data_IF_042611191722
#
_entry.id   IF_042611191722
#
_cell.length_a   1.000
_cell.length_b   1.000
_cell.length_c   1.000
_cell.angle_alpha   90.00
_cell.angle_beta   90.00
_cell.angle_gamma   90.00
#
_symmetry.space_group_name_H-M   'P 1'
#
loop_
_entity.id
_entity.type
_entity.pdbx_description
1 polymer ?
#
# COMPACT_ATOMS: atom_id res chain seq x y z
N UNK A 1 -13.02 -28.63 -22.76
CA UNK A 1 -12.87 -27.51 -23.00
C UNK A 1 -13.30 -25.95 -22.38
N UNK A 2 -14.35 -26.57 -22.46
CA UNK A 2 -15.53 -25.52 -21.64
C UNK A 2 -15.29 -25.11 -20.19
N UNK A 3 -14.91 -26.32 -19.96
CA UNK A 3 -14.38 -26.28 -18.32
C UNK A 3 -12.92 -25.26 -18.13
N UNK A 4 -12.21 -25.49 -18.93
CA UNK A 4 -11.19 -24.84 -18.81
C UNK A 4 -10.86 -23.34 -18.91
N UNK A 5 -11.86 -23.18 -20.09
CA UNK A 5 -12.76 -21.89 -20.57
C UNK A 5 -13.39 -21.26 -18.83
N UNK A 6 -14.27 -21.88 -18.82
CA UNK A 6 -14.54 -20.93 -16.90
C UNK A 6 -13.92 -20.76 -16.44
N UNK A 7 -13.10 -21.87 -16.07
CA UNK A 7 -12.19 -21.79 -15.07
C UNK A 7 -10.80 -20.57 -15.47
N UNK A 8 -10.55 -20.06 -16.63
CA UNK A 8 -10.00 -18.96 -16.82
C UNK A 8 -10.72 -17.89 -16.40
N UNK A 9 -11.56 -17.56 -17.12
CA UNK A 9 -12.85 -16.48 -17.19
C UNK A 9 -13.09 -16.11 -15.11
N UNK A 10 -13.07 -17.40 -14.03
CA UNK A 10 -13.24 -16.81 -12.98
C UNK A 10 -12.05 -16.15 -12.67
N UNK A 11 -10.81 -17.44 -12.96
CA UNK A 11 -9.59 -16.31 -12.02
C UNK A 11 -9.44 -15.65 -12.75
N UNK A 12 -10.35 -14.82 -13.98
CA UNK A 12 -9.59 -13.27 -14.15
C UNK A 12 -10.83 -12.24 -13.55
N UNK A 13 -12.18 -13.23 -12.73
CA UNK A 13 -12.70 -11.98 -12.52
C UNK A 13 -12.35 -11.75 -10.87
N UNK A 14 -11.39 -12.68 -9.97
CA UNK A 14 -10.76 -12.74 -8.78
C UNK A 14 -9.66 -11.69 -8.32
N UNK A 15 -8.78 -11.69 -9.19
CA UNK A 15 -7.77 -10.84 -9.68
C UNK A 15 -7.45 -9.71 -8.98
N UNK A 16 -8.56 -8.94 -9.43
CA UNK A 16 -8.55 -7.36 -9.09
C UNK A 16 -9.51 -7.16 -7.58
N UNK A 17 -10.42 -7.70 -7.34
CA UNK A 17 -10.45 -7.92 -5.83
C UNK A 17 -9.53 -8.49 -4.72
N UNK A 18 -8.84 -10.00 -4.57
CA UNK A 18 -7.73 -9.88 -4.60
C UNK A 18 -6.69 -8.62 -4.09
N UNK A 19 -6.44 -8.65 -5.22
CA UNK A 19 -5.54 -7.38 -5.24
C UNK A 19 -5.54 -6.17 -4.67
N UNK A 20 -6.73 -5.55 -4.75
CA UNK A 20 -7.32 -4.60 -3.94
C UNK A 20 -7.21 -4.80 -2.28
N UNK A 21 -7.57 -6.50 -2.39
CA UNK A 21 -7.36 -6.48 -0.58
C UNK A 21 -6.21 -6.55 0.29
N UNK A 22 -5.49 -6.87 -0.71
CA UNK A 22 -3.89 -6.63 -0.21
C UNK A 22 -3.33 -5.63 -0.14
N UNK A 23 -3.54 -4.71 -1.23
CA UNK A 23 -2.82 -3.37 -1.26
C UNK A 23 -3.28 -2.37 0.04
N UNK A 24 -5.03 -2.72 0.52
CA UNK A 24 -5.71 -1.88 1.29
C UNK A 24 -5.19 -2.84 2.73
N UNK A 25 -5.13 -4.36 2.87
CA UNK A 25 -4.84 -4.63 3.93
C UNK A 25 -3.17 -4.01 4.26
N UNK A 26 -2.45 -4.19 3.39
CA UNK A 26 -0.94 -3.15 3.35
C UNK A 26 -1.00 -2.04 4.27
N UNK A 27 -1.74 -1.27 3.86
CA UNK A 27 -2.08 0.18 4.28
C UNK A 27 -2.89 0.37 5.69
N UNK A 28 -3.74 -0.75 5.62
CA UNK A 28 -4.41 -0.37 7.64
C UNK A 28 -3.66 -1.43 7.94
N UNK A 29 -2.23 -2.04 7.39
CA UNK A 29 -1.64 -2.36 8.62
C UNK A 29 -0.89 -1.37 9.19
N UNK A 30 -0.18 -0.49 8.21
CA UNK A 30 0.84 0.51 8.30
C UNK A 30 0.16 2.25 8.98
N UNK A 31 -0.78 2.58 8.21
CA UNK A 31 -1.16 3.53 8.69
C UNK A 31 -1.71 4.12 9.74
N UNK A 32 -2.52 3.44 10.34
CA UNK A 32 -3.22 3.35 11.75
C UNK A 32 -2.15 3.51 12.68
N UNK A 33 -1.55 2.53 12.46
CA UNK A 33 -0.48 2.05 13.85
C UNK A 33 1.07 2.38 13.69
N UNK A 34 1.37 3.20 12.66
CA UNK A 34 2.39 3.91 12.48
C UNK A 34 2.71 5.33 13.88
N UNK A 35 2.05 6.31 13.82
CA UNK A 35 2.13 6.88 14.82
C UNK A 35 1.96 6.38 16.48
N UNK A 36 1.36 4.98 16.91
CA UNK A 36 1.50 4.34 18.09
C UNK A 36 2.77 3.88 17.91
N UNK A 37 3.28 3.40 16.56
CA UNK A 37 4.91 2.44 16.69
C UNK A 37 5.82 3.81 16.96
N UNK A 38 6.15 5.18 16.52
CA UNK A 38 6.92 6.40 17.04
C UNK A 38 6.71 6.60 18.12
N UNK A 39 5.84 6.12 19.05
CA UNK A 39 5.44 6.95 20.09
C UNK A 39 5.90 5.61 21.23
N UNK A 40 5.58 4.65 20.81
CA UNK A 40 5.91 3.74 22.32
C UNK A 40 7.09 2.76 22.19
N UNK A 41 7.53 2.30 20.84
CA UNK A 41 8.78 1.69 20.63
C UNK A 41 9.76 2.57 20.22
N UNK A 42 9.73 3.58 19.26
CA UNK A 42 10.77 4.84 18.61
C UNK A 42 10.82 5.86 19.68
N UNK A 43 10.23 5.71 20.73
CA UNK A 43 9.93 7.32 21.68
C UNK A 43 9.97 8.12 21.28
N UNK A 44 9.46 8.62 20.47
CA UNK A 44 9.89 10.23 19.86
C UNK A 44 9.05 11.10 20.53
N UNK A 45 9.13 12.55 20.84
CA UNK A 45 8.21 13.05 20.99
C UNK A 45 6.87 13.55 20.26
N UNK A 46 5.80 14.40 20.39
CA UNK A 46 4.66 14.20 19.81
C UNK A 46 5.53 15.29 18.72
N UNK A 47 6.01 16.38 19.22
CA UNK A 47 6.41 17.26 17.94
C UNK A 47 7.10 16.41 16.82
N UNK A 48 8.22 15.49 16.97
CA UNK A 48 8.83 14.79 15.80
C UNK A 48 7.84 13.75 15.00
N UNK A 49 6.26 13.33 15.73
CA UNK A 49 5.43 12.55 15.42
C UNK A 49 4.69 13.11 14.28
N UNK A 50 4.58 14.33 14.78
CA UNK A 50 3.62 15.36 14.10
C UNK A 50 4.38 15.62 12.66
N UNK A 51 5.44 15.72 12.89
CA UNK A 51 6.24 15.71 11.59
C UNK A 51 6.59 15.03 10.74
N UNK A 52 6.89 14.07 11.25
CA UNK A 52 7.02 12.56 10.63
C UNK A 52 5.75 12.66 9.95
N UNK A 53 4.37 12.89 10.49
CA UNK A 53 2.97 12.21 9.95
C UNK A 53 2.12 13.56 9.01
N UNK A 54 3.22 14.42 8.56
CA UNK A 54 2.71 15.58 7.90
C UNK A 54 3.48 15.66 6.42
N UNK A 55 4.27 15.24 6.71
CA UNK A 55 5.40 14.13 5.29
C UNK A 55 4.37 13.40 3.96
N UNK A 56 3.69 12.12 4.65
CA UNK A 56 3.40 11.84 3.33
C UNK A 56 2.40 13.09 2.51
N UNK A 57 1.44 13.67 3.11
CA UNK A 57 0.47 14.45 2.35
C UNK A 57 1.85 15.55 1.79
N UNK A 58 2.18 15.89 1.77
CA UNK A 58 3.26 16.85 1.15
C UNK A 58 3.67 16.02 0.17
N UNK A 59 4.99 15.09 0.46
CA UNK A 59 5.45 13.87 -0.32
C UNK A 59 4.11 13.51 -1.86
N UNK A 60 3.39 13.04 -1.60
CA UNK A 60 1.94 12.59 -2.06
C UNK A 60 1.72 13.83 -3.28
N UNK A 61 1.72 14.92 -2.77
CA UNK A 61 1.02 16.08 -3.89
C UNK A 61 2.19 16.65 -4.30
N UNK A 62 3.29 16.16 -4.39
CA UNK A 62 4.53 16.48 -5.17
C UNK A 62 4.81 15.41 -6.06
N UNK A 63 4.99 14.10 -5.59
CA UNK A 63 5.26 12.16 -6.21
C UNK A 63 3.77 12.20 -7.33
N UNK A 64 2.81 12.24 -7.08
CA UNK A 64 1.80 11.76 -7.79
C UNK A 64 1.51 11.73 -9.18
N UNK A 65 1.83 13.57 -9.47
CA UNK A 65 1.99 13.65 -10.84
C UNK A 65 3.00 13.63 -11.88
N UNK A 66 4.26 13.32 -10.97
CA UNK A 66 5.21 12.07 -11.48
C UNK A 66 5.14 11.04 -12.38
N UNK A 67 4.20 10.86 -11.54
CA UNK A 67 3.57 9.26 -11.28
C UNK A 67 3.02 9.15 -12.70
N UNK A 68 1.70 10.28 -12.71
CA UNK A 68 0.89 10.11 -13.72
C UNK A 68 1.80 10.26 -15.12
N UNK A 69 2.77 11.20 -15.17
CA UNK A 69 3.77 11.74 -16.19
C UNK A 69 4.73 10.46 -16.82
N UNK A 70 5.07 9.69 -15.67
CA UNK A 70 6.05 8.67 -16.18
C UNK A 70 5.16 7.43 -16.40
N UNK A 71 3.40 7.19 -15.90
CA UNK A 71 2.87 6.36 -16.82
C UNK A 71 2.34 6.30 -18.25
N UNK A 72 2.54 7.78 -18.34
CA UNK A 72 1.91 8.24 -19.57
C UNK A 72 3.13 8.36 -20.84
N UNK A 73 4.43 8.73 -20.44
CA UNK A 73 5.74 8.45 -20.77
C UNK A 73 6.12 7.19 -21.65
N UNK A 74 6.28 6.59 -20.33
CA UNK A 74 6.40 5.01 -20.77
C UNK A 74 5.84 3.99 -21.19
N UNK A 75 4.29 4.10 -21.18
CA UNK A 75 3.12 3.52 -21.32
C UNK A 75 3.13 2.16 -20.58
N UNK A 76 3.64 1.54 -19.71
CA UNK A 76 3.92 0.32 -19.35
C UNK A 76 3.29 0.91 -17.52
N UNK A 77 1.95 1.32 -17.34
CA UNK A 77 1.63 1.35 -15.69
C UNK A 77 2.04 -0.07 -15.07
N UNK A 78 1.58 -1.37 -15.38
CA UNK A 78 2.30 -2.39 -14.79
C UNK A 78 3.17 -2.41 -14.15
N UNK A 79 4.80 -2.13 -14.95
CA UNK A 79 5.79 -1.97 -14.63
C UNK A 79 5.69 -0.78 -13.47
N UNK A 80 5.48 0.30 -13.79
CA UNK A 80 5.55 1.31 -13.08
C UNK A 80 4.99 0.77 -11.72
N UNK A 81 3.49 0.21 -11.50
CA UNK A 81 3.07 -0.14 -10.15
C UNK A 81 4.15 -1.55 -9.17
N UNK A 82 4.53 -2.02 -10.27
CA UNK A 82 5.05 -3.19 -9.68
C UNK A 82 6.49 -2.48 -8.78
N UNK A 83 6.84 -2.16 -9.78
CA UNK A 83 8.67 -1.29 -9.14
C UNK A 83 7.66 -0.43 -7.77
N UNK A 84 6.75 0.49 -8.10
CA UNK A 84 6.34 0.71 -6.60
C UNK A 84 5.77 0.08 -5.84
N UNK A 85 5.20 -0.87 -5.80
CA UNK A 85 4.78 -1.93 -4.62
C UNK A 85 6.47 -2.66 -3.54
N UNK A 86 7.30 -3.15 -5.00
CA UNK A 86 8.20 -3.80 -4.33
C UNK A 86 9.45 -2.86 -3.55
N UNK A 87 9.47 -1.73 -4.11
CA UNK A 87 10.15 -0.35 -3.39
C UNK A 87 9.75 0.26 -1.98
N UNK A 88 8.08 0.06 -2.42
CA UNK A 88 7.39 0.08 -0.94
C UNK A 88 7.63 -0.88 0.10
N UNK A 89 7.64 -1.82 -0.26
CA UNK A 89 7.70 -3.07 0.61
C UNK A 89 9.11 -3.09 0.98
N UNK A 90 10.24 -2.94 0.19
CA UNK A 90 11.67 -2.49 0.78
C UNK A 90 11.95 -1.59 1.96
N UNK A 91 11.09 -0.29 1.58
CA UNK A 91 10.79 0.77 2.49
C UNK A 91 10.33 0.38 3.68
N UNK A 92 9.10 -0.36 3.87
CA UNK A 92 8.85 -0.67 5.18
C UNK A 92 9.49 -1.62 5.73
N UNK A 93 10.29 -2.83 4.74
CA UNK A 93 11.23 -3.51 5.89
C UNK A 93 12.48 -2.64 6.80
N UNK A 94 12.80 -1.91 5.78
CA UNK A 94 14.17 -0.87 5.99
C UNK A 94 13.16 0.04 7.53
N UNK A 95 12.16 0.97 7.85
CA UNK A 95 11.20 1.39 8.56
C UNK A 95 11.73 0.19 9.75
N UNK A 96 11.15 -0.82 9.72
CA UNK A 96 11.48 -1.98 10.72
C UNK A 96 12.91 -1.62 11.23
N UNK A 97 13.65 -1.31 10.45
CA UNK A 97 14.98 -1.52 11.31
C UNK A 97 15.93 -0.24 11.56
N UNK A 98 14.90 0.77 11.36
CA UNK A 98 15.23 2.48 11.80
C UNK A 98 15.22 2.33 13.41
N UNK A 99 16.71 2.91 13.60
CA UNK A 99 16.49 3.53 14.75
C UNK A 99 17.12 4.80 14.80
N UNK A 100 16.53 5.95 14.53
CA UNK A 100 16.67 6.96 14.55
C UNK A 100 16.14 8.32 14.16
N UNK A 101 16.01 9.38 14.36
CA UNK A 101 14.62 10.37 13.27
C UNK A 101 14.88 10.49 12.63
N UNK A 102 15.99 10.93 12.22
CA UNK A 102 16.79 11.32 10.52
C UNK A 102 16.15 9.97 9.69
N UNK A 103 16.87 9.05 10.13
CA UNK A 103 16.20 7.78 9.31
C UNK A 103 15.19 7.56 8.99
N UNK A 104 13.81 7.58 10.33
CA UNK A 104 12.05 7.82 10.14
C UNK A 104 11.89 8.40 8.79
N UNK A 105 12.47 9.99 8.78
CA UNK A 105 12.14 11.06 7.77
C UNK A 105 12.41 10.76 6.89
N UNK A 106 13.75 10.11 6.24
CA UNK A 106 13.99 9.72 4.82
C UNK A 106 13.20 8.81 4.40
N UNK A 107 12.73 7.51 5.28
CA UNK A 107 12.27 6.38 5.17
C UNK A 107 10.46 7.18 4.63
N UNK A 108 10.21 7.67 5.48
CA UNK A 108 8.90 8.46 5.31
C UNK A 108 8.49 8.42 3.75
N UNK A 109 9.43 9.88 3.80
CA UNK A 109 9.50 10.57 1.92
C UNK A 109 9.67 9.38 1.18
N UNK A 110 11.06 8.53 1.47
CA UNK A 110 10.63 7.52 -0.03
C UNK A 110 9.34 6.67 -0.09
N UNK A 111 8.68 5.93 1.45
CA UNK A 111 7.71 5.10 0.93
C UNK A 111 6.34 5.96 0.67
N UNK A 112 6.25 7.10 1.19
CA UNK A 112 4.93 8.06 0.52
C UNK A 112 4.78 8.48 -0.68
N UNK A 113 6.36 8.60 -1.39
CA UNK A 113 6.75 8.73 -2.87
C UNK A 113 6.54 7.76 -3.52
N UNK A 114 6.85 6.45 -3.29
CA UNK A 114 6.18 4.89 -3.88
C UNK A 114 4.75 4.76 -3.86
N UNK A 115 4.16 4.99 -2.34
CA UNK A 115 2.59 4.92 -1.84
C UNK A 115 1.86 5.15 -2.73
N UNK A 116 1.94 6.91 -3.27
CA UNK A 116 1.72 7.68 -4.38
C UNK A 116 1.34 7.18 -5.39
N UNK A 117 1.82 6.25 -5.96
CA UNK A 117 1.70 5.46 -7.27
C UNK A 117 0.26 4.63 -7.33
N UNK A 118 0.74 3.94 -6.22
CA UNK A 118 0.33 2.54 -5.83
C UNK A 118 -1.46 2.81 -6.10
N UNK A 119 -2.19 3.66 -5.65
CA UNK A 119 -3.98 3.92 -5.76
C UNK A 119 -4.51 4.01 -7.03
N UNK A 120 -3.71 5.31 -7.55
CA UNK A 120 -3.91 5.92 -9.61
C UNK A 120 -3.69 4.90 -10.17
N UNK A 121 -2.40 4.18 -10.31
CA UNK A 121 -2.00 3.36 -11.24
C UNK A 121 -2.93 1.84 -10.73
N UNK A 122 -3.33 1.50 -9.50
CA UNK A 122 -4.59 0.88 -9.71
C UNK A 122 -5.75 1.02 -9.90
N UNK A 123 -6.02 1.90 -9.95
CA UNK A 123 -7.73 2.39 -10.34
C UNK A 123 -7.19 2.49 -11.85
N UNK A 124 -6.50 3.14 -12.33
CA UNK A 124 -6.22 3.27 -14.15
C UNK A 124 -6.24 1.78 -14.26
N UNK A 125 -5.81 0.67 -13.97
CA UNK A 125 -5.64 -0.29 -14.80
C UNK A 125 -7.03 -1.59 -14.19
N UNK A 126 -7.80 -1.01 -12.96
CA UNK A 126 -8.79 -2.07 -12.72
C UNK A 126 -10.31 -0.97 -13.48
N UNK A 127 -10.02 0.35 -13.79
CA UNK A 127 -11.61 1.02 -14.46
C UNK A 127 -11.02 0.34 -16.52
N UNK A 128 -9.43 0.07 -16.23
CA UNK A 128 -9.53 -0.41 -17.87
C UNK A 128 -9.89 -1.80 -18.16
N UNK A 129 -10.07 -2.33 -17.11
CA UNK A 129 -10.22 -3.77 -17.08
C UNK A 129 -11.92 -3.99 -16.78
N UNK A 130 -12.59 -3.36 -16.64
CA UNK A 130 -14.09 -2.95 -15.97
C UNK A 130 -14.42 -2.47 -17.39
N UNK A 131 -14.33 -1.60 -18.18
CA UNK A 131 -14.33 -1.24 -19.53
C UNK A 131 -14.12 -2.11 -20.79
N UNK A 132 -13.27 -2.97 -20.75
CA UNK A 132 -13.00 -4.08 -21.10
C UNK A 132 -13.73 -5.19 -21.31
N UNK A 133 -13.79 -5.43 -20.01
CA UNK A 133 -13.93 -7.35 -19.72
C UNK A 133 -15.53 -6.90 -18.90
N UNK A 134 -16.30 -5.89 -18.87
CA UNK A 134 -17.53 -5.46 -18.27
C UNK A 134 -17.22 -5.59 -16.13
N UNK A 135 -18.13 -5.08 -15.65
CA UNK A 135 -17.91 -5.70 -14.28
C UNK A 135 -18.40 -4.41 -13.31
N UNK A 136 -18.46 -4.21 -12.30
CA UNK A 136 -18.23 -3.57 -11.35
C UNK A 136 -16.83 -2.65 -10.42
N UNK A 137 -16.39 -1.56 -10.79
CA UNK A 137 -15.23 -1.16 -10.41
C UNK A 137 -15.37 -0.86 -8.63
N UNK A 138 -17.29 -0.39 -7.98
CA UNK A 138 -17.77 -0.15 -6.66
C UNK A 138 -17.22 -1.78 -5.89
N UNK A 139 -17.74 -2.80 -6.91
CA UNK A 139 -17.51 -4.05 -6.12
C UNK A 139 -15.91 -4.63 -6.29
N UNK A 140 -15.31 -4.18 -6.78
CA UNK A 140 -13.10 -4.27 -6.55
C UNK A 140 -13.00 -3.53 -5.26
N UNK A 141 -13.66 -1.97 -5.17
CA UNK A 141 -13.01 -1.38 -4.15
C UNK A 141 -13.38 -1.82 -2.69
N UNK A 142 -14.82 -2.64 -2.92
CA UNK A 142 -15.07 -3.21 -1.19
C UNK A 142 -14.36 -4.15 -1.25
N UNK A 143 -13.07 -4.68 -1.38
CA UNK A 143 -12.45 -5.96 -0.95
C UNK A 143 -11.32 -5.03 -0.37
N UNK A 144 -10.99 -3.59 -0.99
CA UNK A 144 -9.91 -3.16 -0.40
C UNK A 144 -10.30 -2.39 0.68
N UNK A 145 -11.68 -1.98 1.12
CA UNK A 145 -12.49 -1.30 2.81
C UNK A 145 -12.27 -2.57 3.27
N UNK A 146 -12.75 -4.07 2.71
CA UNK A 146 -12.53 -5.43 3.62
C UNK A 146 -11.01 -5.40 4.31
N UNK A 147 -9.83 -5.72 3.29
CA UNK A 147 -8.74 -5.69 3.38
C UNK A 147 -8.11 -4.78 4.53
N UNK A 148 -8.23 -3.49 4.37
CA UNK A 148 -8.07 -2.35 5.03
C UNK A 148 -8.83 -2.55 6.68
N UNK A 149 -9.96 -3.27 6.86
CA UNK A 149 -10.52 -3.08 7.95
C UNK A 149 -10.06 -3.85 9.57
N UNK A 150 -9.75 -5.75 8.29
CA UNK A 150 -9.22 -6.87 8.62
C UNK A 150 -7.85 -6.79 8.98
N UNK A 151 -6.89 -6.34 8.51
CA UNK A 151 -5.29 -5.11 8.50
C UNK A 151 -5.55 -4.48 10.36
N UNK A 152 -6.55 -3.51 9.89
CA UNK A 152 -6.11 -2.86 11.34
C UNK A 152 -6.62 -3.29 12.89
N UNK A 153 -7.54 -4.61 12.29
CA UNK A 153 -8.07 -5.21 13.48
C UNK A 153 -6.48 -6.00 14.17
N UNK A 154 -6.20 -7.17 12.77
CA UNK A 154 -5.76 -8.48 12.92
C UNK A 154 -4.21 -7.76 13.08
N UNK A 155 -3.79 -7.09 12.72
CA UNK A 155 -1.86 -6.36 12.64
C UNK A 155 -2.32 -5.97 14.25
N UNK A 156 -3.05 -4.67 14.46
CA UNK A 156 -3.83 -4.34 15.88
C UNK A 156 -3.29 -5.12 17.17
N UNK A 157 -4.34 -6.52 16.74
CA UNK A 157 -3.99 -7.32 17.73
C UNK A 157 -2.81 -7.66 17.92
N UNK A 158 -2.46 -8.29 16.58
CA UNK A 158 -0.83 -8.63 16.84
C UNK A 158 0.61 -8.15 17.54
N UNK A 159 0.22 -6.50 16.98
CA UNK A 159 1.59 -5.93 17.38
C UNK A 159 0.73 -5.64 18.84
N UNK A 160 -0.11 -5.80 19.57
CA UNK A 160 0.30 -5.72 20.90
C UNK A 160 0.47 -7.01 21.79
N UNK A 161 0.43 -7.98 21.26
CA UNK A 161 1.18 -9.33 21.54
C UNK A 161 1.91 -9.65 21.35
N UNK A 162 2.57 -9.44 19.98
CA UNK A 162 3.85 -10.35 19.36
C UNK A 162 5.30 -8.74 19.41
N UNK A 163 5.30 -7.75 18.55
CA UNK A 163 6.14 -6.55 18.65
C UNK A 163 5.10 -5.73 17.84
N UNK A 164 5.52 -4.24 17.67
CA UNK A 164 5.56 -3.30 17.14
C UNK A 164 5.83 -3.27 15.62
N UNK A 165 7.04 -3.95 15.02
CA UNK A 165 7.75 -4.30 13.79
C UNK A 165 6.71 -5.26 13.11
N UNK A 166 5.55 -5.97 13.83
CA UNK A 166 4.92 -6.64 13.02
C UNK A 166 4.29 -6.15 12.42
N UNK A 167 4.12 -4.45 12.08
CA UNK A 167 3.01 -3.47 11.37
C UNK A 167 3.90 -3.04 9.56
N UNK A 168 5.19 -3.57 10.00
CA UNK A 168 5.72 -3.52 8.80
C UNK A 168 6.21 -4.59 8.14
N UNK A 169 6.20 -5.80 8.66
CA UNK A 169 6.46 -7.02 8.05
C UNK A 169 5.15 -7.40 7.35
N UNK A 170 3.82 -7.17 8.06
CA UNK A 170 2.50 -7.43 7.41
C UNK A 170 2.56 -6.28 6.66
N UNK A 171 2.81 -5.03 6.38
CA UNK A 171 3.18 -4.48 5.42
C UNK A 171 3.12 -4.92 3.82
N UNK A 172 4.73 -5.35 3.88
CA UNK A 172 5.28 -5.34 3.22
C UNK A 172 5.40 -6.85 2.37
N UNK A 173 5.20 -7.72 3.26
CA UNK A 173 4.67 -9.04 3.00
C UNK A 173 3.08 -8.97 2.17
N UNK A 174 2.18 -8.09 2.63
CA UNK A 174 0.88 -7.90 1.22
C UNK A 174 1.04 -7.15 0.17
N UNK A 175 2.26 -6.32 0.17
CA UNK A 175 2.35 -5.44 -1.04
C UNK A 175 2.96 -6.72 -2.37
N UNK A 176 4.00 -7.53 -2.03
CA UNK A 176 4.68 -8.54 -2.55
C UNK A 176 3.80 -10.04 -3.09
#
# INVERSE_FOLDING_TARGET
MEAAFKRGAAARKTVFPLFYFLIFFAFGALFPLLSVYLQEEARLSGAAIGWIMSLPPIVTMAAQPLWGTAADYTRKPVGLLLAALVLAALFGVMYALAGSYRLFVVLTVLLSAMQSAIVPLSDSLALRHVHEQGGNYGAIRLWGSLGFTMAVLAVGWLSDHIAFAVIFYAFSLALL
#
